data_IF_230346319147
#
_entry.id   IF_230346319147
#
_cell.length_a   1.000
_cell.length_b   1.000
_cell.length_c   1.000
_cell.angle_alpha   90.00
_cell.angle_beta   90.00
_cell.angle_gamma   90.00
#
_symmetry.space_group_name_H-M   'P 1'
#
loop_
_entity.id
_entity.type
_entity.pdbx_description
1 polymer ?
#
# COMPACT_ATOMS: atom_id res chain seq x y z
N UNK A 1 -14.27 -7.69 21.44
CA UNK A 1 -13.80 -8.31 20.17
C UNK A 1 -14.87 -8.56 20.33
N UNK A 2 -15.39 -7.54 19.31
CA UNK A 2 -17.45 -8.10 18.66
C UNK A 2 -16.97 -8.11 17.17
N UNK A 3 -17.72 -10.03 16.85
CA UNK A 3 -17.88 -10.23 15.90
C UNK A 3 -19.18 -10.94 15.93
N UNK A 4 -19.24 -9.81 14.15
CA UNK A 4 -21.03 -11.31 13.96
C UNK A 4 -20.33 -12.16 12.98
N UNK A 5 -20.90 -13.10 13.31
CA UNK A 5 -21.37 -14.20 12.49
C UNK A 5 -22.29 -14.94 11.76
N UNK A 6 -22.24 -14.55 10.70
CA UNK A 6 -23.75 -15.08 9.58
C UNK A 6 -23.04 -15.56 8.31
N UNK A 7 -23.89 -17.14 8.08
CA UNK A 7 -23.54 -18.30 7.07
C UNK A 7 -22.22 -18.35 6.99
N UNK A 8 -21.22 -18.66 7.72
CA UNK A 8 -19.69 -19.12 7.74
C UNK A 8 -19.39 -17.89 6.99
N UNK A 9 -19.68 -16.68 7.42
CA UNK A 9 -18.64 -15.05 6.99
C UNK A 9 -19.00 -14.68 8.71
N UNK A 10 -17.66 -13.88 9.15
CA UNK A 10 -17.65 -13.38 9.73
C UNK A 10 -16.88 -11.75 9.66
N UNK A 11 -17.51 -10.51 10.80
CA UNK A 11 -17.07 -9.23 10.65
C UNK A 11 -16.05 -8.78 11.34
N UNK A 12 -14.75 -8.42 11.70
CA UNK A 12 -14.06 -8.36 12.61
C UNK A 12 -13.69 -6.84 12.80
N UNK A 13 -13.53 -6.29 13.58
CA UNK A 13 -13.36 -4.92 14.26
C UNK A 13 -11.55 -5.20 14.18
N UNK A 14 -10.97 -4.81 13.71
CA UNK A 14 -9.06 -5.13 13.99
C UNK A 14 -8.45 -3.74 13.76
N UNK A 15 -7.95 -3.40 14.83
CA UNK A 15 -6.74 -2.34 15.28
C UNK A 15 -5.89 -2.29 14.06
N UNK A 16 -5.96 -1.59 13.23
CA UNK A 16 -4.02 -1.38 12.42
C UNK A 16 -3.84 0.14 12.69
N UNK A 17 -2.69 -0.26 12.73
CA UNK A 17 -1.20 0.59 12.60
C UNK A 17 -0.16 0.39 11.35
N UNK A 18 0.03 1.32 10.40
CA UNK A 18 0.70 1.40 9.04
C UNK A 18 1.52 2.80 9.01
N UNK A 19 2.47 2.61 8.36
CA UNK A 19 3.46 3.47 7.84
C UNK A 19 1.99 4.38 6.94
N UNK A 20 2.29 5.94 7.09
CA UNK A 20 1.48 6.89 6.64
C UNK A 20 2.18 7.63 5.14
N UNK A 21 2.14 6.24 4.43
CA UNK A 21 2.79 6.87 2.84
C UNK A 21 2.75 8.00 2.52
N UNK A 22 1.38 8.28 2.45
CA UNK A 22 0.57 9.65 1.48
C UNK A 22 1.47 11.06 2.27
N UNK A 23 2.15 10.74 3.02
CA UNK A 23 2.22 12.15 3.95
C UNK A 23 3.36 12.29 3.40
N UNK A 24 3.86 11.56 2.80
CA UNK A 24 5.44 11.49 2.05
C UNK A 24 5.62 11.62 0.61
N UNK A 25 3.98 11.70 -0.15
CA UNK A 25 3.78 12.02 -0.91
C UNK A 25 4.82 12.94 -1.88
N UNK A 26 4.82 14.18 -1.93
CA UNK A 26 5.77 15.36 -2.22
C UNK A 26 6.99 14.90 -2.12
N UNK A 27 7.37 14.48 -0.75
CA UNK A 27 8.53 14.15 -0.78
C UNK A 27 9.33 12.96 -1.71
N UNK A 28 8.40 12.19 -1.90
CA UNK A 28 8.84 11.21 -3.17
C UNK A 28 8.81 11.77 -4.59
N UNK A 29 7.99 12.60 -4.81
CA UNK A 29 7.84 13.26 -6.40
C UNK A 29 8.86 14.30 -6.32
N UNK A 30 9.37 14.39 -5.14
CA UNK A 30 10.48 15.61 -5.40
C UNK A 30 12.36 14.58 -5.62
N UNK A 31 11.88 13.18 -4.82
CA UNK A 31 13.22 12.05 -5.01
C UNK A 31 12.76 12.29 -6.71
N UNK A 32 12.00 11.41 -7.20
CA UNK A 32 11.63 10.74 -8.45
C UNK A 32 12.23 12.07 -9.16
N UNK A 33 11.96 13.45 -9.42
CA UNK A 33 12.41 14.35 -10.20
C UNK A 33 14.00 14.41 -10.11
N UNK A 34 14.53 14.89 -8.86
CA UNK A 34 15.80 14.66 -8.37
C UNK A 34 16.52 13.43 -9.69
N UNK A 35 16.00 12.31 -9.09
CA UNK A 35 16.72 11.31 -10.26
C UNK A 35 16.54 11.18 -11.15
N UNK A 36 15.29 12.09 -11.86
CA UNK A 36 15.29 11.88 -13.17
C UNK A 36 16.13 12.48 -13.89
N UNK A 37 16.62 13.67 -13.23
CA UNK A 37 17.25 14.86 -13.38
C UNK A 37 18.66 14.13 -13.89
N UNK A 38 19.34 13.63 -12.83
CA UNK A 38 20.76 13.17 -12.23
C UNK A 38 20.66 12.02 -13.33
N UNK A 39 19.60 11.00 -13.74
CA UNK A 39 19.76 9.66 -14.71
C UNK A 39 19.33 10.01 -16.16
N UNK A 40 19.19 11.48 -16.41
CA UNK A 40 18.44 11.83 -17.76
C UNK A 40 18.93 11.38 -18.83
N UNK A 41 20.16 10.74 -19.16
CA UNK A 41 21.11 10.65 -20.46
C UNK A 41 19.92 9.04 -20.38
N UNK A 42 20.69 8.22 -19.08
CA UNK A 42 20.07 6.53 -19.21
C UNK A 42 18.10 6.50 -19.16
N UNK A 43 17.84 7.06 -18.83
CA UNK A 43 16.03 7.27 -19.44
C UNK A 43 15.77 7.98 -20.52
N UNK A 44 16.51 8.65 -21.24
CA UNK A 44 16.62 9.07 -22.49
C UNK A 44 16.39 7.64 -23.54
N UNK A 45 17.28 6.78 -22.68
CA UNK A 45 16.77 5.87 -23.82
C UNK A 45 16.07 4.14 -23.67
N UNK A 46 15.04 4.61 -22.03
CA UNK A 46 14.21 3.54 -21.93
C UNK A 46 13.42 3.45 -22.90
N UNK A 47 12.61 2.61 -22.95
CA UNK A 47 11.09 2.59 -23.37
C UNK A 47 10.39 2.31 -22.42
N UNK A 48 9.10 2.29 -22.55
CA UNK A 48 7.91 2.68 -21.22
C UNK A 48 7.89 1.78 -20.67
N UNK A 49 8.42 0.63 -20.58
CA UNK A 49 8.57 -0.67 -19.73
C UNK A 49 9.67 -0.50 -18.91
N UNK A 50 10.65 -0.52 -19.72
CA UNK A 50 11.87 -0.34 -18.82
C UNK A 50 11.72 1.37 -17.68
N UNK A 51 11.23 2.25 -18.29
CA UNK A 51 10.96 3.42 -17.33
C UNK A 51 10.00 2.97 -16.35
N UNK A 52 8.53 2.65 -16.49
CA UNK A 52 7.90 2.17 -15.03
C UNK A 52 8.43 1.35 -14.24
N UNK A 53 9.65 0.05 -15.26
CA UNK A 53 9.87 -0.39 -13.75
C UNK A 53 11.18 0.18 -13.21
N UNK A 54 12.03 1.13 -13.45
CA UNK A 54 12.38 2.08 -13.05
C UNK A 54 12.13 2.95 -12.26
N UNK A 55 11.10 3.85 -12.24
CA UNK A 55 10.33 4.27 -11.67
C UNK A 55 9.85 3.55 -10.34
N UNK A 56 9.19 2.17 -10.25
CA UNK A 56 8.69 1.04 -9.64
C UNK A 56 9.86 1.11 -8.25
N UNK A 57 11.17 0.81 -8.99
CA UNK A 57 12.36 0.57 -8.02
C UNK A 57 12.53 1.49 -7.36
N UNK A 58 13.01 2.90 -7.91
CA UNK A 58 12.83 4.02 -7.08
C UNK A 58 12.09 4.51 -6.23
N UNK A 59 10.93 4.65 -6.14
CA UNK A 59 9.58 4.77 -5.32
C UNK A 59 9.72 3.60 -4.14
N UNK A 60 10.03 2.41 -4.71
CA UNK A 60 10.57 1.31 -3.37
C UNK A 60 11.67 1.37 -2.65
N UNK A 61 12.75 2.21 -3.41
CA UNK A 61 13.98 2.29 -2.77
C UNK A 61 13.50 3.41 -1.72
N UNK A 62 13.11 4.78 -2.13
CA UNK A 62 12.28 5.91 -1.21
C UNK A 62 11.50 5.18 0.36
N UNK A 63 10.46 4.34 -0.27
CA UNK A 63 9.89 3.74 1.04
C UNK A 63 10.51 2.60 1.56
N UNK A 64 11.42 2.23 1.45
CA UNK A 64 12.52 1.08 2.31
C UNK A 64 13.09 2.09 3.25
N UNK A 65 13.76 3.08 2.53
CA UNK A 65 14.66 4.59 3.14
C UNK A 65 13.56 5.39 4.35
N UNK A 66 12.33 5.27 3.82
CA UNK A 66 11.24 6.28 4.74
C UNK A 66 11.30 5.76 6.27
N UNK A 67 10.35 3.89 5.98
CA UNK A 67 10.64 2.76 6.93
C UNK A 67 11.47 2.84 7.88
N UNK A 68 12.69 2.86 7.50
CA UNK A 68 13.84 3.53 8.56
C UNK A 68 13.84 4.73 9.36
N UNK A 69 13.24 5.86 8.99
CA UNK A 69 13.27 6.59 9.90
C UNK A 69 12.32 7.27 10.75
N UNK A 70 13.01 8.19 12.22
CA UNK A 70 12.53 8.22 13.44
C UNK A 70 11.23 8.77 13.09
N UNK A 71 11.10 9.92 12.29
CA UNK A 71 9.82 10.67 12.05
C UNK A 71 8.35 10.23 10.40
N UNK A 72 8.69 8.81 10.42
CA UNK A 72 7.79 8.57 10.08
C UNK A 72 6.66 8.11 10.53
N UNK A 73 5.16 8.86 9.84
CA UNK A 73 4.31 9.16 10.39
C UNK A 73 3.66 7.54 10.16
N UNK A 74 2.51 7.44 11.12
CA UNK A 74 1.78 6.47 11.31
C UNK A 74 -0.05 6.81 11.26
N UNK A 75 -0.75 6.00 10.46
CA UNK A 75 -2.02 6.06 10.60
C UNK A 75 -2.52 4.94 11.26
N UNK A 76 -3.31 4.94 11.97
CA UNK A 76 -3.48 4.28 13.27
C UNK A 76 -5.47 4.35 13.10
N UNK A 77 -6.06 3.02 12.92
CA UNK A 77 -7.24 3.10 12.74
C UNK A 77 -8.22 1.68 13.06
N UNK A 78 -9.42 1.89 13.73
CA UNK A 78 -10.01 0.77 13.81
C UNK A 78 -10.89 0.11 12.64
N UNK A 79 -10.44 -0.93 11.31
CA UNK A 79 -11.06 -1.17 10.34
C UNK A 79 -11.90 -2.73 10.52
N UNK A 80 -12.82 -2.83 9.49
CA UNK A 80 -13.76 -3.89 9.80
C UNK A 80 -12.86 -4.81 8.75
N UNK A 81 -12.63 -6.07 9.29
CA UNK A 81 -12.59 -7.08 8.14
C UNK A 81 -13.05 -7.69 8.07
N UNK A 82 -13.51 -8.49 6.90
CA UNK A 82 -14.44 -9.37 6.87
C UNK A 82 -13.92 -10.88 6.07
N UNK A 83 -13.82 -11.98 6.99
CA UNK A 83 -13.27 -13.15 6.94
C UNK A 83 -14.06 -14.28 6.62
N UNK A 84 -13.35 -15.61 5.82
CA UNK A 84 -14.45 -16.84 6.02
C UNK A 84 -14.43 -17.71 6.71
N UNK A 85 -14.95 -18.45 6.37
CA UNK A 85 -15.07 -20.08 7.32
C UNK A 85 -14.45 -21.03 6.36
N UNK A 86 -13.35 -21.65 6.27
CA UNK A 86 -12.54 -22.93 5.97
C UNK A 86 -12.93 -24.30 6.91
N UNK A 87 -13.02 -25.22 6.24
CA UNK A 87 -13.42 -26.26 7.11
C UNK A 87 -12.23 -26.78 8.81
N UNK A 88 -11.15 -26.00 8.65
CA UNK A 88 -10.11 -25.85 9.96
C UNK A 88 -9.84 -24.23 10.14
N UNK A 89 -10.16 -23.45 9.38
CA UNK A 89 -9.29 -22.54 9.73
C UNK A 89 -9.90 -21.26 9.33
N UNK A 90 -10.03 -19.87 9.81
CA UNK A 90 -11.03 -18.35 8.85
C UNK A 90 -9.59 -18.21 8.20
N UNK A 91 -9.81 -17.30 7.20
CA UNK A 91 -9.30 -16.69 6.26
C UNK A 91 -10.42 -15.38 5.57
N UNK A 92 -9.00 -14.11 5.39
CA UNK A 92 -10.00 -13.16 4.90
C UNK A 92 -10.11 -13.43 3.86
N UNK A 93 -11.02 -12.76 3.39
CA UNK A 93 -11.79 -12.69 1.73
C UNK A 93 -11.15 -11.96 0.60
N UNK A 94 -9.99 -12.60 0.14
CA UNK A 94 -9.36 -11.86 -0.95
C UNK A 94 -10.10 -10.63 -1.63
N UNK A 95 -10.90 -10.35 -1.87
CA UNK A 95 -11.98 -9.13 -2.72
C UNK A 95 -11.94 -7.94 -2.00
N UNK A 96 -11.38 -7.08 -2.80
CA UNK A 96 -10.55 -5.82 -2.30
C UNK A 96 -12.02 -4.89 -2.61
N UNK A 97 -13.34 -5.09 -2.83
CA UNK A 97 -14.21 -4.47 -3.11
C UNK A 97 -14.95 -4.79 -1.87
N UNK A 98 -14.43 -5.97 -1.10
CA UNK A 98 -14.86 -5.98 0.49
C UNK A 98 -14.56 -5.92 1.32
N UNK A 99 -12.74 -6.00 1.27
CA UNK A 99 -11.87 -5.77 2.07
C UNK A 99 -11.08 -4.44 1.71
N UNK A 100 -11.24 -3.67 1.33
CA UNK A 100 -10.47 -2.24 0.77
C UNK A 100 -10.38 -1.52 1.74
N UNK A 101 -10.39 -1.97 2.99
CA UNK A 101 -10.17 -1.08 4.25
C UNK A 101 -8.25 -1.50 4.33
N UNK A 102 -8.62 -2.45 4.51
CA UNK A 102 -7.57 -3.33 5.05
C UNK A 102 -6.49 -3.27 4.05
N UNK A 103 -6.80 -3.28 2.86
CA UNK A 103 -5.59 -3.87 1.34
C UNK A 103 -5.29 -2.19 1.39
N UNK A 104 -6.08 -1.16 2.03
CA UNK A 104 -5.30 0.43 2.03
C UNK A 104 -3.53 0.38 3.01
N UNK A 105 -4.15 -0.07 3.85
CA UNK A 105 -2.83 0.03 5.04
C UNK A 105 -1.58 -1.60 4.53
N UNK A 106 -2.47 -2.41 3.68
CA UNK A 106 -0.90 -3.52 3.03
C UNK A 106 -0.82 -3.01 1.78
N UNK A 107 -1.38 -2.28 0.90
CA UNK A 107 -1.00 -2.02 -0.28
C UNK A 107 0.06 -0.84 -0.24
N UNK A 108 1.24 -0.55 -0.81
CA UNK A 108 2.39 -0.03 -1.41
C UNK A 108 1.77 1.06 -2.05
N UNK A 109 0.88 1.91 -1.92
CA UNK A 109 0.51 3.27 -2.44
C UNK A 109 -0.32 2.40 -4.17
N UNK A 110 -0.57 1.88 -3.74
CA UNK A 110 -2.10 1.43 -5.22
C UNK A 110 -3.75 1.74 -4.44
N UNK A 111 -4.02 3.14 -4.26
CA UNK A 111 -5.20 3.57 -4.38
C UNK A 111 -5.68 2.91 -5.65
N UNK A 112 -7.22 2.80 -6.03
CA UNK A 112 -8.00 2.43 -6.72
C UNK A 112 -8.13 4.06 -7.44
N UNK A 113 -7.56 4.89 -7.22
CA UNK A 113 -7.48 6.05 -7.64
C UNK A 113 -6.66 6.36 -8.72
N UNK A 114 -5.38 5.62 -8.60
CA UNK A 114 -4.52 5.88 -9.70
C UNK A 114 -4.96 4.23 -10.60
N UNK A 115 -6.35 3.98 -11.10
CA UNK A 115 -6.07 2.78 -11.68
C UNK A 115 -7.72 3.35 -12.71
N UNK A 116 -7.26 4.49 -13.09
CA UNK A 116 -8.13 5.21 -14.19
C UNK A 116 -7.67 5.97 -15.29
#
# INVERSE_FOLDING_TARGET
>A
MNAEIKNGTAVLTVHIKGPNFTAHASELENYIKKISNEEKKKISKMNNKQYQSFLLEKSSEFYLQLVKRNDLQYMENDIKVYVKKYPNTWGVIQDYTINNAIYKYLGFGYGPELMR
#
